data_IF_115752901260
#
_entry.id   IF_115752901260
#
_cell.length_a   1.000
_cell.length_b   1.000
_cell.length_c   1.000
_cell.angle_alpha   90.00
_cell.angle_beta   90.00
_cell.angle_gamma   90.00
#
_symmetry.space_group_name_H-M   'P 1'
#
loop_
_entity.id
_entity.type
_entity.pdbx_description
1 polymer ?
#
# COMPACT_ATOMS: atom_id res chain seq x y z
N UNK A 1 -35.06 2.67 -15.24
CA UNK A 1 -34.50 2.70 -16.17
C UNK A 1 -33.18 3.19 -15.33
N UNK A 2 -32.06 2.05 -14.96
CA UNK A 2 -31.25 2.91 -13.98
C UNK A 2 -30.11 2.96 -14.91
N UNK A 3 -29.81 4.25 -14.71
CA UNK A 3 -28.14 4.60 -15.68
C UNK A 3 -27.16 4.42 -14.68
N UNK A 4 -26.42 4.11 -15.30
CA UNK A 4 -25.01 3.52 -14.63
C UNK A 4 -24.25 4.72 -13.93
N UNK A 5 -24.16 5.05 -12.61
CA UNK A 5 -23.73 6.32 -12.28
C UNK A 5 -21.98 6.46 -13.37
N UNK A 6 -21.48 7.25 -13.78
CA UNK A 6 -20.36 7.15 -14.43
C UNK A 6 -19.42 7.70 -13.47
N UNK A 7 -18.46 6.62 -13.15
CA UNK A 7 -17.17 6.39 -12.76
C UNK A 7 -16.26 7.19 -13.64
N UNK A 8 -16.37 8.24 -13.31
CA UNK A 8 -15.91 9.51 -14.61
C UNK A 8 -15.66 10.58 -13.37
N UNK A 9 -14.49 10.71 -12.75
CA UNK A 9 -14.05 11.34 -12.08
C UNK A 9 -12.39 11.43 -12.63
N UNK A 10 -11.86 12.96 -13.02
CA UNK A 10 -10.17 12.61 -13.10
C UNK A 10 -9.66 11.43 -13.12
N UNK A 11 -8.84 10.38 -13.52
CA UNK A 11 -8.32 9.54 -12.94
C UNK A 11 -6.62 10.72 -12.71
N UNK A 12 -6.22 10.59 -11.21
CA UNK A 12 -5.19 11.10 -10.86
C UNK A 12 -3.98 10.36 -10.59
N UNK A 13 -3.17 10.43 -12.15
CA UNK A 13 -2.11 9.60 -11.85
C UNK A 13 -0.76 10.20 -11.12
N UNK A 14 -0.13 9.35 -10.33
CA UNK A 14 0.71 9.80 -9.30
C UNK A 14 1.97 8.78 -9.96
N UNK A 15 2.89 9.39 -9.75
CA UNK A 15 4.14 9.27 -9.87
C UNK A 15 4.75 8.56 -8.62
N UNK A 16 4.55 7.32 -8.85
CA UNK A 16 5.35 6.33 -7.47
C UNK A 16 6.95 5.85 -8.13
N UNK A 17 7.78 6.05 -7.35
CA UNK A 17 8.83 5.34 -7.33
C UNK A 17 8.88 3.42 -6.77
N UNK A 18 9.02 2.38 -7.84
CA UNK A 18 9.08 1.04 -7.54
C UNK A 18 9.09 0.49 -6.55
N UNK A 19 10.15 0.99 -5.77
CA UNK A 19 10.71 0.68 -4.56
C UNK A 19 9.67 0.81 -3.16
N UNK A 20 8.76 1.93 -3.24
CA UNK A 20 7.64 1.85 -2.51
C UNK A 20 5.77 0.79 -2.80
N UNK A 21 6.38 0.50 -4.42
CA UNK A 21 5.43 -0.76 -4.95
C UNK A 21 5.75 -1.61 -3.97
N UNK A 22 7.30 -2.43 -4.29
CA UNK A 22 8.09 -3.26 -3.66
C UNK A 22 8.41 -3.65 -2.22
N UNK A 23 8.10 -2.43 -1.66
CA UNK A 23 8.10 -2.41 -0.26
C UNK A 23 5.71 -2.73 0.51
N UNK A 24 5.38 -2.46 -0.22
CA UNK A 24 4.10 -2.77 -0.01
C UNK A 24 3.60 -4.07 -0.11
N UNK A 25 4.19 -4.51 -1.37
CA UNK A 25 4.04 -6.44 -1.80
C UNK A 25 4.36 -7.36 -0.89
N UNK A 26 6.28 -6.82 -0.73
CA UNK A 26 6.81 -7.71 -0.06
C UNK A 26 6.20 -7.78 1.44
N UNK A 27 5.34 -6.75 2.03
CA UNK A 27 4.93 -6.72 3.41
C UNK A 27 3.38 -7.58 3.30
N UNK A 28 2.93 -7.51 2.19
CA UNK A 28 1.88 -8.34 2.01
C UNK A 28 1.93 -10.04 1.98
N UNK A 29 3.00 -10.13 0.78
CA UNK A 29 3.35 -11.17 0.94
C UNK A 29 4.25 -12.15 1.97
N UNK A 30 4.99 -11.03 2.92
CA UNK A 30 5.28 -11.39 4.17
C UNK A 30 4.64 -11.86 5.01
N UNK A 31 3.54 -10.94 5.34
CA UNK A 31 2.28 -10.48 6.79
C UNK A 31 2.75 -9.92 7.79
N UNK A 32 4.25 -9.17 7.33
CA UNK A 32 4.08 -8.07 8.24
C UNK A 32 5.97 -7.28 7.68
N UNK A 33 6.21 -6.01 8.55
CA UNK A 33 7.16 -5.36 8.13
C UNK A 33 8.48 -6.12 8.87
N UNK A 34 8.71 -7.00 9.61
CA UNK A 34 9.93 -7.28 9.92
C UNK A 34 10.36 -8.67 9.43
N UNK A 35 9.68 -9.28 8.41
CA UNK A 35 9.49 -10.71 7.19
C UNK A 35 9.78 -9.63 6.30
N UNK A 36 9.15 -8.74 5.52
CA UNK A 36 9.66 -7.75 4.77
C UNK A 36 10.69 -6.99 4.52
N UNK A 37 11.15 -6.49 6.05
CA UNK A 37 12.90 -6.27 6.00
C UNK A 37 14.15 -6.79 5.63
N UNK A 38 13.85 -7.90 6.20
CA UNK A 38 14.91 -8.80 5.93
C UNK A 38 14.81 -9.72 4.40
N UNK A 39 13.35 -9.82 3.67
CA UNK A 39 13.67 -9.76 2.47
C UNK A 39 14.21 -8.93 1.59
N UNK A 40 13.96 -7.66 2.00
CA UNK A 40 14.24 -6.31 1.01
C UNK A 40 15.87 -5.71 1.75
N UNK A 41 16.68 -6.41 2.65
CA UNK A 41 17.63 -5.63 3.03
C UNK A 41 17.71 -4.33 3.82
N UNK A 42 16.01 -4.21 4.19
CA UNK A 42 16.42 -2.72 4.47
C UNK A 42 15.96 -3.24 6.53
N UNK A 43 16.43 -1.47 7.02
CA UNK A 43 15.36 -1.73 8.58
C UNK A 43 13.66 -1.52 8.39
N UNK A 44 13.22 -2.60 9.80
CA UNK A 44 11.97 -2.39 9.98
C UNK A 44 11.52 -0.65 9.66
N UNK A 45 12.01 0.24 9.85
CA UNK A 45 11.66 1.52 10.18
C UNK A 45 11.77 2.31 8.36
N UNK A 46 12.55 1.73 7.59
CA UNK A 46 13.40 1.86 6.21
C UNK A 46 11.60 1.86 5.94
N UNK A 47 11.72 0.31 6.03
CA UNK A 47 9.95 -0.31 4.78
C UNK A 47 8.99 0.54 5.53
N UNK A 48 8.43 0.59 6.38
CA UNK A 48 7.81 1.45 7.57
C UNK A 48 7.82 2.72 6.71
N UNK A 49 8.85 3.69 6.62
CA UNK A 49 8.69 4.89 5.73
C UNK A 49 8.29 5.01 4.58
N UNK A 50 8.97 4.07 3.65
CA UNK A 50 8.31 3.49 2.11
C UNK A 50 6.98 3.47 2.20
N UNK A 51 6.61 2.38 2.77
CA UNK A 51 4.82 2.43 2.68
C UNK A 51 4.06 3.84 3.43
N UNK A 52 4.39 4.56 4.37
CA UNK A 52 3.76 5.98 4.42
C UNK A 52 3.94 6.66 3.56
N UNK A 53 5.25 7.05 2.70
CA UNK A 53 5.56 7.82 1.91
C UNK A 53 4.52 7.31 0.51
N UNK A 54 3.75 6.01 0.52
CA UNK A 54 3.29 5.05 -0.53
C UNK A 54 1.76 5.73 -0.61
N UNK A 55 1.26 5.54 0.69
CA UNK A 55 0.50 6.14 1.25
C UNK A 55 0.05 7.95 1.06
N UNK A 56 0.79 8.61 1.20
CA UNK A 56 1.12 9.99 1.52
C UNK A 56 0.92 10.15 -0.22
N UNK A 57 1.87 9.42 -0.94
CA UNK A 57 1.22 9.70 -2.72
C UNK A 57 0.37 9.08 -2.90
N UNK A 58 -0.51 8.14 -2.69
CA UNK A 58 -1.82 7.84 -3.28
C UNK A 58 -2.74 8.33 -2.37
N UNK A 59 -3.11 9.28 -1.17
CA UNK A 59 -3.69 10.05 -0.25
C UNK A 59 -5.07 9.44 0.38
N UNK A 60 -4.59 8.00 -0.07
CA UNK A 60 -5.26 6.73 0.89
C UNK A 60 -3.83 5.28 1.12
N UNK A 61 -5.05 4.89 2.61
CA UNK A 61 -4.32 4.03 3.25
C UNK A 61 -4.28 2.94 2.61
N UNK A 62 -2.94 1.94 2.37
CA UNK A 62 -3.22 0.56 1.84
C UNK A 62 -3.34 -0.77 2.64
N UNK A 63 -2.90 -0.46 3.80
CA UNK A 63 -2.73 -1.18 4.91
C UNK A 63 -3.22 -0.80 6.26
N UNK A 64 -4.38 -1.58 6.97
CA UNK A 64 -4.90 -1.59 8.37
C UNK A 64 -3.77 -2.47 9.63
N UNK A 65 -3.76 -1.92 10.58
CA UNK A 65 -2.83 -2.26 11.73
C UNK A 65 -4.25 -2.93 12.60
N UNK A 66 -4.71 -4.36 12.63
CA UNK A 66 -5.55 -4.97 13.47
C UNK A 66 -4.19 -5.14 14.86
N UNK A 67 -4.91 -5.33 15.91
CA UNK A 67 -3.71 -5.75 17.29
C UNK A 67 -3.02 -6.96 17.03
N UNK A 68 -4.02 -7.48 15.98
CA UNK A 68 -3.20 -9.41 16.32
C UNK A 68 -2.81 -9.68 14.50
N UNK A 69 -3.06 -8.36 13.88
CA UNK A 69 -3.00 -8.89 12.18
C UNK A 69 -2.23 -7.61 11.01
N UNK A 70 -1.75 -7.58 10.24
CA UNK A 70 -1.75 -6.57 9.35
C UNK A 70 -2.41 -6.52 8.05
N UNK A 71 -3.70 -5.97 7.79
CA UNK A 71 -4.46 -6.51 6.58
C UNK A 71 -4.49 -5.62 5.78
N UNK A 72 -4.92 -6.02 4.56
CA UNK A 72 -5.26 -4.78 2.87
C UNK A 72 -6.36 -3.98 3.39
N UNK A 73 -6.66 -2.57 3.30
CA UNK A 73 -7.23 -2.10 2.88
C UNK A 73 -8.30 -2.51 1.73
N UNK A 74 -10.03 -1.89 1.76
CA UNK A 74 -10.12 -2.18 0.22
C UNK A 74 -9.13 -1.17 -1.03
N UNK A 75 -8.62 -0.19 -0.60
CA UNK A 75 -7.79 0.66 -1.42
C UNK A 75 -6.69 0.03 -1.52
N UNK A 76 -6.04 -0.59 -1.18
CA UNK A 76 -4.88 -1.73 -0.81
C UNK A 76 -5.12 -2.91 -1.51
N UNK A 77 -5.93 -3.71 -1.88
CA UNK A 77 -6.36 -4.88 -2.75
C UNK A 77 -6.42 -4.30 -4.23
N UNK A 78 -6.63 -2.99 -4.65
CA UNK A 78 -6.34 -2.16 -6.17
C UNK A 78 -5.04 -2.23 -6.70
N UNK A 79 -4.45 -2.41 -5.93
CA UNK A 79 -2.89 -2.08 -6.31
C UNK A 79 -2.44 -3.45 -6.67
#
# INVERSE_FOLDING_TARGET
MNEPAAITGPVRLVDLDSSLLRSFVAVVDAGGLTAASARLGLTQSGVSVRLRRLEDRLGLRVLSRSSRSLELTPEGELL
#
